data_IF_269251725278
#
_entry.id   IF_269251725278
#
_cell.length_a   1.000
_cell.length_b   1.000
_cell.length_c   1.000
_cell.angle_alpha   90.00
_cell.angle_beta   90.00
_cell.angle_gamma   90.00
#
_symmetry.space_group_name_H-M   'P 1'
#
loop_
_entity.id
_entity.type
_entity.pdbx_description
1 polymer ?
#
# COMPACT_ATOMS: atom_id res chain seq x y z
N UNK A 1 -52.39 17.66 -73.27
CA UNK A 1 -50.51 17.95 -73.29
C UNK A 1 -50.11 17.85 -71.49
N UNK A 2 -49.86 16.73 -71.17
CA UNK A 2 -48.80 16.54 -70.15
C UNK A 2 -48.15 16.52 -69.76
N UNK A 3 -47.10 17.48 -69.57
CA UNK A 3 -45.45 17.60 -69.41
C UNK A 3 -45.34 16.48 -68.19
N UNK A 4 -44.08 15.66 -68.53
CA UNK A 4 -43.93 14.54 -67.24
C UNK A 4 -42.23 15.51 -66.90
N UNK A 5 -42.36 16.00 -65.74
CA UNK A 5 -41.19 16.45 -65.24
C UNK A 5 -40.13 14.96 -64.80
N UNK A 6 -38.99 14.57 -65.07
CA UNK A 6 -38.18 14.25 -64.83
C UNK A 6 -37.08 14.30 -63.71
N UNK A 7 -37.66 14.22 -62.84
CA UNK A 7 -36.24 14.51 -61.72
C UNK A 7 -35.61 13.59 -61.95
N UNK A 8 -33.65 14.04 -62.04
CA UNK A 8 -32.56 13.24 -62.45
C UNK A 8 -32.48 13.14 -60.76
N UNK A 9 -32.44 12.24 -60.10
CA UNK A 9 -31.74 12.30 -58.59
C UNK A 9 -30.42 11.86 -59.11
N UNK A 10 -29.10 12.68 -58.41
CA UNK A 10 -27.87 12.50 -58.26
C UNK A 10 -27.26 11.55 -57.37
N UNK A 11 -27.23 10.24 -57.34
CA UNK A 11 -27.10 9.77 -56.13
C UNK A 11 -25.34 10.21 -56.01
N UNK A 12 -25.04 10.93 -55.59
CA UNK A 12 -23.38 10.78 -54.73
C UNK A 12 -22.38 9.99 -53.81
N UNK A 13 -22.36 8.90 -54.86
CA UNK A 13 -21.92 8.26 -53.89
C UNK A 13 -20.24 8.67 -53.51
N UNK A 14 -20.19 9.10 -52.31
CA UNK A 14 -18.62 8.95 -51.75
C UNK A 14 -18.22 7.80 -51.26
N UNK A 15 -16.80 6.91 -52.40
CA UNK A 15 -16.12 6.64 -52.07
C UNK A 15 -15.83 7.05 -51.02
N UNK A 16 -15.77 6.33 -49.63
CA UNK A 16 -14.54 6.10 -48.50
C UNK A 16 -13.78 5.61 -48.72
N UNK A 17 -12.29 5.75 -49.35
CA UNK A 17 -11.17 5.82 -48.99
C UNK A 17 -10.44 5.07 -47.87
N UNK A 18 -10.74 3.69 -47.39
CA UNK A 18 -10.25 3.51 -46.36
C UNK A 18 -8.23 3.75 -46.49
N UNK A 19 -8.11 4.70 -46.13
CA UNK A 19 -6.09 4.96 -46.05
C UNK A 19 -6.01 4.01 -45.03
N UNK A 20 -4.33 3.62 -45.20
CA UNK A 20 -3.36 3.21 -44.19
C UNK A 20 -2.66 4.28 -43.95
N UNK A 21 -2.32 4.41 -42.27
CA UNK A 21 -1.34 5.37 -42.30
C UNK A 21 -0.61 4.72 -41.34
N UNK A 22 1.07 4.09 -41.72
CA UNK A 22 2.02 3.96 -41.17
C UNK A 22 2.12 5.09 -40.15
N UNK A 23 2.74 4.22 -39.07
CA UNK A 23 3.06 5.47 -37.85
C UNK A 23 4.47 4.80 -37.29
N UNK A 24 5.59 5.30 -37.28
CA UNK A 24 6.96 5.04 -36.40
C UNK A 24 6.64 4.86 -34.81
N UNK A 25 6.83 3.92 -33.88
CA UNK A 25 6.76 3.79 -32.48
C UNK A 25 7.97 3.75 -32.19
N UNK A 26 8.13 4.38 -31.00
CA UNK A 26 9.06 4.33 -30.34
C UNK A 26 9.31 3.76 -28.88
N UNK A 27 9.45 2.27 -29.00
CA UNK A 27 8.99 1.67 -27.71
C UNK A 27 9.82 2.49 -26.80
N UNK A 28 9.59 3.27 -25.72
CA UNK A 28 10.30 3.68 -25.05
C UNK A 28 9.28 3.37 -23.17
N UNK A 29 8.48 2.33 -22.79
CA UNK A 29 8.20 1.65 -21.82
C UNK A 29 8.30 0.33 -21.38
N UNK A 30 9.04 -0.20 -20.75
CA UNK A 30 9.50 -1.62 -20.67
C UNK A 30 8.39 -2.51 -20.69
N UNK A 31 8.82 -3.72 -21.23
CA UNK A 31 7.60 -4.75 -21.06
C UNK A 31 7.51 -5.61 -19.40
N UNK A 32 6.52 -5.75 -18.89
CA UNK A 32 6.23 -6.12 -17.48
C UNK A 32 5.46 -6.92 -17.67
N UNK A 33 6.03 -8.22 -17.00
CA UNK A 33 5.46 -9.27 -16.51
C UNK A 33 4.76 -9.77 -15.74
N UNK A 34 3.92 -10.32 -15.12
CA UNK A 34 2.33 -10.14 -14.29
C UNK A 34 3.10 -11.79 -13.83
N UNK A 35 3.09 -11.84 -12.46
CA UNK A 35 2.18 -13.19 -12.29
C UNK A 35 1.53 -13.12 -10.56
N UNK A 36 0.43 -13.70 -11.09
CA UNK A 36 -0.81 -13.29 -9.71
C UNK A 36 -0.63 -14.58 -8.76
N UNK A 37 -1.84 -14.23 -8.02
CA UNK A 37 -2.18 -14.95 -7.10
C UNK A 37 -0.86 -16.16 -6.16
N UNK A 38 0.38 -14.98 -6.48
CA UNK A 38 1.40 -16.28 -5.41
C UNK A 38 1.61 -16.36 -4.54
N UNK A 39 1.15 -17.63 -3.83
CA UNK A 39 0.91 -18.01 -2.39
C UNK A 39 2.12 -17.66 -1.30
N UNK A 40 2.02 -16.54 -0.60
CA UNK A 40 3.51 -16.44 0.36
C UNK A 40 3.21 -16.71 1.54
N UNK A 41 2.36 -16.88 2.37
CA UNK A 41 2.07 -17.41 3.56
C UNK A 41 0.96 -18.54 3.78
N UNK A 42 1.26 -19.44 4.76
CA UNK A 42 0.27 -20.46 5.14
C UNK A 42 -0.73 -19.95 6.30
N UNK A 43 -1.76 -19.75 6.17
CA UNK A 43 -2.60 -19.76 7.42
C UNK A 43 -3.46 -20.72 8.55
N UNK A 44 -2.99 -21.34 9.22
CA UNK A 44 -3.30 -22.45 10.25
C UNK A 44 -5.06 -22.15 10.72
N UNK A 45 -6.20 -22.07 9.71
CA UNK A 45 -7.30 -22.00 9.93
C UNK A 45 -7.85 -23.21 9.50
N UNK A 46 -9.02 -23.19 9.93
CA UNK A 46 -9.91 -24.63 9.24
C UNK A 46 -11.11 -23.97 8.40
N UNK A 47 -11.28 -24.09 6.97
CA UNK A 47 -10.28 -24.73 6.20
C UNK A 47 -8.95 -24.20 6.70
N UNK A 48 -8.16 -24.94 5.51
CA UNK A 48 -6.72 -24.29 5.52
C UNK A 48 -6.41 -22.83 4.83
N UNK A 49 -6.33 -22.03 4.86
CA UNK A 49 -6.17 -20.78 4.02
C UNK A 49 -4.42 -20.47 3.91
N UNK A 50 -4.41 -19.34 2.42
CA UNK A 50 -3.09 -18.93 2.25
C UNK A 50 -3.30 -17.25 2.07
N UNK A 51 -2.48 -16.37 2.47
CA UNK A 51 -2.25 -15.09 1.90
C UNK A 51 -1.98 -15.59 0.53
N UNK A 52 -1.70 -14.09 -0.54
CA UNK A 52 -1.63 -14.38 -1.53
C UNK A 52 -0.89 -13.05 -2.38
N UNK A 53 -0.32 -12.80 -3.04
CA UNK A 53 0.10 -11.86 -3.72
C UNK A 53 0.62 -11.61 -5.19
N UNK A 54 0.05 -10.17 -5.55
CA UNK A 54 0.73 -10.25 -7.43
C UNK A 54 1.35 -9.62 -7.31
N UNK A 55 2.64 -10.06 -8.21
CA UNK A 55 3.69 -8.95 -8.79
C UNK A 55 4.03 -8.77 -10.17
N UNK A 56 4.66 -8.09 -10.29
CA UNK A 56 4.65 -7.22 -11.59
C UNK A 56 6.23 -6.72 -11.36
N UNK A 57 6.58 -7.34 -12.46
CA UNK A 57 8.05 -7.18 -12.87
C UNK A 57 8.69 -7.04 -13.94
N UNK A 58 9.85 -5.78 -14.56
CA UNK A 58 10.29 -5.56 -15.50
C UNK A 58 10.97 -6.75 -16.43
N UNK A 59 10.47 -7.23 -17.82
CA UNK A 59 10.83 -8.30 -18.01
C UNK A 59 12.37 -8.36 -19.09
N UNK A 60 13.33 -7.61 -18.63
CA UNK A 60 14.54 -7.33 -19.21
C UNK A 60 16.08 -8.69 -18.49
N UNK A 61 15.06 -9.30 -17.96
CA UNK A 61 15.94 -10.31 -16.75
C UNK A 61 17.39 -10.01 -16.15
N UNK A 62 16.99 -8.90 -15.50
CA UNK A 62 17.78 -8.24 -14.61
C UNK A 62 17.40 -8.51 -13.19
N UNK A 63 17.94 -7.97 -12.09
CA UNK A 63 17.66 -7.66 -10.49
C UNK A 63 17.11 -6.13 -10.48
N UNK A 64 16.28 -6.53 -9.86
CA UNK A 64 15.81 -5.07 -9.68
C UNK A 64 15.02 -4.73 -8.27
N UNK A 65 15.45 -3.74 -7.52
CA UNK A 65 14.86 -3.44 -5.99
C UNK A 65 13.90 -3.51 -6.05
N UNK A 66 13.24 -4.44 -5.07
CA UNK A 66 11.31 -4.82 -4.80
C UNK A 66 11.14 -3.39 -4.02
N UNK A 67 9.28 -3.30 -4.36
CA UNK A 67 8.69 -2.85 -3.39
C UNK A 67 7.42 -3.65 -3.02
N UNK A 68 6.88 -3.98 -1.91
CA UNK A 68 5.78 -4.23 -1.01
C UNK A 68 5.04 -3.68 -1.00
N UNK A 69 3.81 -3.56 -1.60
CA UNK A 69 2.98 -2.79 -1.67
C UNK A 69 1.56 -3.16 -1.07
N UNK A 70 1.52 -2.63 0.28
CA UNK A 70 0.03 -3.11 1.10
C UNK A 70 -1.10 -2.40 1.32
N UNK A 71 -2.05 -3.00 0.52
CA UNK A 71 -3.40 -2.23 0.33
C UNK A 71 -4.24 -1.45 1.71
N UNK A 72 -5.02 -0.74 1.74
CA UNK A 72 -5.66 -0.13 3.02
C UNK A 72 -7.24 -0.70 2.37
N UNK A 73 -8.06 -0.39 3.19
CA UNK A 73 -9.30 -1.04 3.76
C UNK A 73 -9.89 -0.82 5.13
N UNK A 74 -8.99 -0.26 6.67
CA UNK A 74 -9.46 -0.41 7.41
C UNK A 74 -9.46 -1.64 8.52
N UNK A 75 -8.27 -2.51 7.91
CA UNK A 75 -7.96 -3.87 8.08
C UNK A 75 -9.14 -4.85 7.97
N UNK A 76 -10.50 -4.62 7.52
CA UNK A 76 -11.40 -5.58 7.54
C UNK A 76 -11.52 -5.38 5.53
N UNK A 77 -10.55 -5.60 4.81
CA UNK A 77 -10.76 -5.45 3.69
C UNK A 77 -9.39 -5.13 3.22
N UNK A 78 -8.71 -6.45 2.12
CA UNK A 78 -6.85 -5.98 2.01
C UNK A 78 -7.22 -6.50 0.68
N UNK A 79 -7.90 -5.55 -0.57
CA UNK A 79 -7.61 -5.90 -1.85
C UNK A 79 -6.54 -5.75 -2.84
N UNK A 80 -5.49 -6.90 -2.88
CA UNK A 80 -4.25 -6.26 -3.30
C UNK A 80 -5.01 -6.19 -5.12
N UNK A 81 -5.40 -5.87 -5.86
CA UNK A 81 -5.79 -5.58 -6.70
C UNK A 81 -6.15 -3.83 -6.45
N UNK A 82 -6.41 -3.55 -5.94
CA UNK A 82 -6.45 -2.12 -5.97
C UNK A 82 -4.97 -0.91 -5.79
N UNK A 83 -3.96 -1.81 -5.68
CA UNK A 83 -2.73 -1.70 -5.59
C UNK A 83 -2.03 -1.89 -7.17
N UNK A 84 -2.93 -2.34 -8.23
CA UNK A 84 -2.68 -3.02 -9.20
C UNK A 84 -1.87 -1.71 -10.49
N UNK A 85 -2.47 -0.61 -10.47
CA UNK A 85 -1.99 0.09 -11.10
C UNK A 85 -0.92 0.79 -10.80
N UNK A 86 -0.22 1.02 -9.29
CA UNK A 86 0.47 1.62 -8.73
C UNK A 86 2.08 0.49 -8.52
N UNK A 87 1.38 -0.80 -8.79
CA UNK A 87 2.61 -1.71 -9.40
C UNK A 87 3.16 -1.72 -10.74
N UNK A 88 1.89 -1.58 -11.50
CA UNK A 88 2.35 -1.91 -12.78
C UNK A 88 3.48 -0.58 -12.93
N UNK A 89 3.51 0.88 -12.82
CA UNK A 89 3.66 1.95 -12.75
C UNK A 89 4.46 2.06 -12.41
N UNK A 90 5.52 1.37 -11.04
CA UNK A 90 6.67 0.66 -10.58
C UNK A 90 7.13 0.37 -11.24
N UNK A 91 6.59 -1.05 -12.19
CA UNK A 91 7.52 -2.03 -13.06
C UNK A 91 8.12 -1.33 -14.23
N UNK A 92 7.12 -0.10 -14.46
CA UNK A 92 7.53 0.43 -15.96
C UNK A 92 9.06 1.41 -15.66
N UNK A 93 9.04 1.54 -14.35
CA UNK A 93 10.30 2.48 -13.54
C UNK A 93 11.49 1.85 -12.97
N UNK A 94 11.39 0.27 -13.14
CA UNK A 94 12.63 -0.43 -12.70
C UNK A 94 12.58 -0.77 -11.63
N UNK A 95 11.09 -1.10 -10.62
CA UNK A 95 11.20 -1.98 -9.50
C UNK A 95 10.57 -3.13 -9.84
N UNK A 96 10.35 -4.27 -9.03
CA UNK A 96 10.09 -5.47 -9.00
C UNK A 96 8.69 -4.92 -7.79
N UNK A 97 7.51 -4.73 -8.36
CA UNK A 97 6.08 -4.33 -6.97
C UNK A 97 5.36 -5.66 -6.90
N UNK A 98 5.07 -5.91 -5.48
CA UNK A 98 4.46 -7.03 -4.78
C UNK A 98 2.98 -6.44 -4.32
N UNK A 99 1.60 -6.21 -4.86
CA UNK A 99 0.64 -6.36 -3.99
C UNK A 99 0.24 -7.17 -3.06
N UNK A 100 0.20 -7.51 -1.75
CA UNK A 100 -0.08 -8.29 -0.74
C UNK A 100 -1.67 -7.97 -0.24
N UNK A 101 -2.25 -9.72 0.25
CA UNK A 101 -3.17 -9.96 0.77
C UNK A 101 -2.34 -9.83 2.65
N UNK A 102 -3.53 -9.80 3.58
CA UNK A 102 -3.32 -10.06 4.69
C UNK A 102 -4.52 -9.79 5.40
N UNK A 103 -4.41 -11.26 6.72
CA UNK A 103 -5.52 -11.06 7.73
C UNK A 103 -6.10 -9.97 8.04
N UNK A 104 -7.35 -10.27 8.25
CA UNK A 104 -8.32 -9.23 8.84
C UNK A 104 -8.32 -9.15 10.32
N UNK A 105 -9.16 -8.01 10.73
CA UNK A 105 -9.57 -7.59 12.10
C UNK A 105 -10.65 -8.93 12.24
N UNK A 106 -10.93 -9.42 13.31
CA UNK A 106 -12.36 -10.52 13.17
C UNK A 106 -11.16 -12.00 13.15
N UNK A 107 -10.39 -12.25 12.41
CA UNK A 107 -9.89 -13.62 11.98
C UNK A 107 -8.40 -13.29 12.44
N UNK A 108 -7.96 -12.11 12.78
CA UNK A 108 -6.14 -12.26 13.25
C UNK A 108 -6.09 -11.02 14.28
N UNK A 109 -5.07 -10.75 15.12
CA UNK A 109 -5.34 -9.87 15.63
C UNK A 109 -3.77 -8.82 15.36
N UNK A 110 -3.21 -7.52 15.85
CA UNK A 110 -2.34 -6.39 14.97
C UNK A 110 -0.98 -7.06 14.68
N UNK A 111 -0.49 -7.74 15.92
CA UNK A 111 0.68 -8.66 15.48
C UNK A 111 0.62 -9.33 14.64
N UNK A 112 -0.70 -10.67 14.81
CA UNK A 112 -0.58 -11.28 13.10
C UNK A 112 -0.87 -10.44 11.91
N UNK A 113 -1.71 -9.53 11.71
CA UNK A 113 -1.39 -8.82 10.86
C UNK A 113 -0.45 -8.27 10.44
N UNK A 114 0.65 -7.81 11.94
CA UNK A 114 2.42 -7.29 10.90
C UNK A 114 2.95 -8.39 10.58
N UNK A 115 2.68 -9.07 11.12
CA UNK A 115 3.86 -10.75 10.65
C UNK A 115 3.40 -11.12 8.91
N UNK A 116 1.93 -11.37 8.73
CA UNK A 116 1.65 -11.11 7.60
C UNK A 116 2.45 -9.93 6.56
N UNK A 117 2.14 -9.06 7.03
CA UNK A 117 3.32 -7.92 6.03
C UNK A 117 4.34 -8.41 5.97
N UNK A 118 5.35 -8.78 7.12
CA UNK A 118 6.78 -9.28 7.25
C UNK A 118 6.97 -10.68 6.53
N UNK A 119 5.51 -11.38 6.38
CA UNK A 119 6.28 -12.80 5.41
C UNK A 119 5.90 -12.28 3.96
N UNK A 120 5.28 -11.44 3.87
CA UNK A 120 5.70 -11.09 2.30
C UNK A 120 6.84 -10.53 2.20
N UNK A 121 7.41 -9.64 2.52
CA UNK A 121 8.94 -9.19 2.77
C UNK A 121 10.30 -10.45 3.05
N UNK A 122 9.89 -11.78 3.63
CA UNK A 122 10.61 -12.49 3.75
C UNK A 122 10.61 -13.32 2.33
N UNK A 123 9.61 -13.56 2.18
CA UNK A 123 8.75 -14.36 0.73
C UNK A 123 9.73 -13.95 -0.23
N UNK A 124 9.75 -12.69 -0.60
CA UNK A 124 10.25 -12.20 -1.65
C UNK A 124 11.59 -12.21 -1.67
N UNK A 125 12.35 -11.79 -0.39
CA UNK A 125 14.01 -12.10 -0.45
C UNK A 125 14.49 -13.37 -0.38
N UNK A 126 13.83 -14.53 0.26
CA UNK A 126 13.93 -16.09 -0.39
C UNK A 126 13.68 -16.54 -2.11
N UNK A 127 12.52 -15.27 -2.54
CA UNK A 127 12.59 -15.90 -3.76
C UNK A 127 13.04 -14.80 -5.02
N UNK A 128 14.31 -14.04 -4.75
CA UNK A 128 14.59 -13.19 -5.14
C UNK A 128 14.76 -13.22 -6.90
N UNK A 129 15.62 -14.67 -6.53
CA UNK A 129 16.12 -15.16 -8.11
C UNK A 129 15.15 -15.17 -8.61
N UNK A 130 14.02 -16.30 -8.34
CA UNK A 130 12.52 -16.67 -9.18
C UNK A 130 11.81 -15.19 -9.64
N UNK A 131 11.96 -14.13 -9.42
CA UNK A 131 11.57 -12.84 -9.63
C UNK A 131 12.36 -11.60 -9.95
N UNK A 132 13.55 -11.74 -10.08
CA UNK A 132 14.61 -11.17 -10.75
C UNK A 132 14.49 -9.71 -9.57
N UNK A 133 14.40 -9.88 -8.33
CA UNK A 133 14.64 -9.01 -6.82
C UNK A 133 16.23 -8.96 -6.51
N UNK A 134 16.47 -7.82 -6.18
CA UNK A 134 17.83 -8.00 -5.83
C UNK A 134 17.56 -7.79 -4.10
N UNK A 135 17.81 -8.50 -3.35
CA UNK A 135 17.13 -8.78 -2.29
C UNK A 135 17.67 -7.85 -0.96
N UNK A 136 18.38 -7.24 -1.30
CA UNK A 136 18.85 -6.44 -0.42
C UNK A 136 18.28 -4.91 -0.97
N UNK A 137 17.38 -4.96 -1.87
CA UNK A 137 16.98 -3.49 -1.51
C UNK A 137 15.33 -3.57 -2.17
N UNK A 138 14.33 -3.85 -0.83
CA UNK A 138 13.27 -3.82 -0.53
C UNK A 138 12.31 -3.10 0.43
N UNK A 139 11.65 -1.60 -0.56
CA UNK A 139 11.09 -1.19 0.41
C UNK A 139 9.61 -1.51 0.56
N UNK A 140 8.63 -1.21 1.72
CA UNK A 140 7.74 -0.83 1.76
C UNK A 140 6.68 0.17 1.16
N UNK A 141 5.49 0.10 0.61
CA UNK A 141 4.52 0.89 0.54
C UNK A 141 3.45 0.64 0.79
N UNK A 142 2.56 1.76 1.32
CA UNK A 142 0.82 1.36 1.65
C UNK A 142 0.04 2.56 1.62
N UNK A 143 -1.21 2.43 1.62
CA UNK A 143 -2.06 3.50 1.96
C UNK A 143 -3.07 2.90 3.35
N UNK A 144 -3.76 4.00 3.56
CA UNK A 144 -4.55 3.89 4.76
C UNK A 144 -3.90 2.77 6.30
N UNK A 145 -4.80 1.88 6.23
CA UNK A 145 -4.77 0.43 7.03
C UNK A 145 -3.28 -0.10 6.71
N UNK A 146 -2.96 -0.45 5.31
CA UNK A 146 -1.62 -0.85 4.36
C UNK A 146 -0.35 0.70 4.97
N UNK A 147 -0.92 1.66 4.94
CA UNK A 147 0.02 2.45 5.19
C UNK A 147 1.02 2.49 6.50
N UNK A 148 -0.12 2.55 7.70
CA UNK A 148 0.60 1.71 9.17
C UNK A 148 1.13 0.91 9.31
N UNK A 149 0.44 -0.51 8.28
CA UNK A 149 1.10 -1.72 8.05
C UNK A 149 2.51 -1.77 7.64
N UNK A 150 2.83 -0.48 6.63
CA UNK A 150 4.36 0.30 5.85
C UNK A 150 5.35 0.30 6.74
N UNK A 151 4.58 1.53 7.67
CA UNK A 151 5.03 1.97 9.02
C UNK A 151 5.46 1.21 9.90
N UNK A 152 4.59 -0.09 10.05
CA UNK A 152 5.45 -1.19 10.88
C UNK A 152 6.68 -1.76 10.75
N UNK A 153 6.59 -2.32 9.71
CA UNK A 153 7.71 -2.55 8.23
C UNK A 153 8.94 -1.63 9.28
N UNK A 154 8.78 -0.33 8.85
CA UNK A 154 10.08 0.08 8.59
C UNK A 154 10.60 0.26 10.11
N UNK A 155 9.47 0.37 10.88
CA UNK A 155 10.05 1.06 12.19
C UNK A 155 10.63 -0.43 12.85
N UNK A 156 9.55 -1.91 13.19
CA UNK A 156 10.27 -2.99 13.69
C UNK A 156 11.34 -3.99 12.88
N UNK A 157 11.53 -3.25 12.02
CA UNK A 157 12.51 -4.40 11.52
C UNK A 157 12.27 -6.01 11.25
N UNK A 158 13.59 -6.49 12.28
CA UNK A 158 13.59 -7.81 12.27
C UNK A 158 13.15 -8.30 14.06
N UNK A 159 13.03 -7.35 14.73
CA UNK A 159 12.81 -7.11 16.22
C UNK A 159 11.56 -7.96 16.92
N UNK A 160 10.36 -7.91 16.13
CA UNK A 160 8.83 -7.58 16.85
C UNK A 160 8.15 -8.30 15.57
N UNK A 161 7.46 -8.45 16.08
CA UNK A 161 6.20 -9.60 14.89
C UNK A 161 6.47 -9.95 14.12
N UNK A 162 7.36 -10.96 14.22
CA UNK A 162 8.00 -12.06 13.21
C UNK A 162 7.17 -13.61 13.54
N UNK A 163 6.45 -14.17 12.44
CA UNK A 163 5.48 -15.25 12.85
C UNK A 163 5.77 -16.25 11.40
N UNK A 164 5.40 -16.87 11.17
CA UNK A 164 5.18 -17.87 10.06
C UNK A 164 6.66 -18.45 9.38
N UNK A 165 6.46 -18.47 8.12
CA UNK A 165 7.65 -18.72 6.57
C UNK A 165 8.79 -18.22 6.79
N UNK A 166 9.67 -18.50 5.88
CA UNK A 166 11.07 -18.03 5.70
C UNK A 166 11.64 -16.89 7.01
N UNK A 167 11.50 -17.65 8.46
CA UNK A 167 12.27 -16.95 9.44
C UNK A 167 13.66 -16.91 9.23
N UNK A 168 14.32 -17.31 8.60
CA UNK A 168 15.79 -17.49 8.23
C UNK A 168 16.07 -16.19 7.47
N UNK A 169 15.16 -15.27 6.71
CA UNK A 169 14.77 -14.61 6.12
C UNK A 169 14.87 -12.83 6.97
N UNK A 170 15.53 -11.73 6.54
CA UNK A 170 15.12 -10.56 7.35
C UNK A 170 13.74 -9.83 6.66
N UNK A 171 13.20 -9.80 7.56
CA UNK A 171 12.05 -8.65 7.22
C UNK A 171 12.03 -7.02 6.96
N UNK A 172 13.39 -6.71 6.64
CA UNK A 172 13.94 -5.44 6.87
C UNK A 172 13.49 -4.83 5.17
N UNK A 173 13.00 -3.60 5.81
CA UNK A 173 12.76 -2.74 4.52
C UNK A 173 13.96 -1.45 4.48
N UNK A 174 13.92 -1.00 3.22
CA UNK A 174 15.35 -0.26 2.88
C UNK A 174 14.99 1.59 2.91
N UNK A 175 13.59 1.37 2.51
CA UNK A 175 12.63 2.61 2.49
C UNK A 175 11.22 2.38 2.94
N UNK A 176 10.64 3.09 3.74
CA UNK A 176 9.14 3.45 3.48
C UNK A 176 8.46 4.92 3.08
N UNK A 177 7.23 4.18 1.82
CA UNK A 177 6.45 5.15 1.46
C UNK A 177 5.11 5.12 2.21
N UNK A 178 4.34 5.79 2.69
CA UNK A 178 3.63 5.95 3.27
C UNK A 178 2.52 6.62 2.70
N UNK A 179 1.02 6.70 2.19
CA UNK A 179 -0.25 7.43 2.06
C UNK A 179 -1.31 7.78 3.10
N UNK A 180 -1.60 8.74 3.62
CA UNK A 180 -2.20 8.62 4.28
C UNK A 180 -2.42 7.39 5.71
N UNK A 181 -1.47 6.65 6.22
CA UNK A 181 -1.92 5.71 7.22
C UNK A 181 -1.92 6.42 8.47
N UNK A 182 -2.65 5.84 9.28
CA UNK A 182 -3.13 6.41 10.93
C UNK A 182 -1.87 5.86 12.02
N UNK A 183 -1.56 6.76 12.55
CA UNK A 183 0.45 6.23 13.24
C UNK A 183 -0.45 5.71 14.67
N UNK A 184 -0.69 6.86 15.87
CA UNK A 184 -1.16 6.91 16.76
C UNK A 184 -3.04 6.47 16.83
N UNK A 185 -3.04 5.35 17.13
CA UNK A 185 -4.16 5.14 17.34
C UNK A 185 -5.52 5.91 18.76
N UNK A 186 -4.05 5.94 19.35
CA UNK A 186 -5.10 6.39 20.90
C UNK A 186 -5.44 8.07 20.67
N UNK A 187 -4.65 8.98 19.17
CA UNK A 187 -5.08 10.02 19.11
C UNK A 187 -5.64 9.96 17.41
N UNK A 188 -6.22 8.91 16.70
CA UNK A 188 -6.45 9.04 15.74
C UNK A 188 -7.73 10.23 15.50
N UNK A 189 -8.85 10.69 16.19
CA UNK A 189 -9.41 11.26 16.46
C UNK A 189 -9.31 12.53 17.09
N UNK A 190 -8.20 13.45 17.34
CA UNK A 190 -7.77 14.56 17.84
C UNK A 190 -8.33 15.77 17.27
N UNK A 191 -8.21 15.64 15.94
CA UNK A 191 -8.99 17.03 15.59
C UNK A 191 -10.35 16.40 14.96
N UNK A 192 -10.84 15.66 15.50
CA UNK A 192 -12.46 15.70 14.86
C UNK A 192 -13.44 16.26 16.01
N UNK A 193 -14.43 16.60 15.89
CA UNK A 193 -15.80 17.06 16.67
C UNK A 193 -16.14 15.82 17.59
N UNK A 194 -16.29 16.13 18.39
CA UNK A 194 -16.98 15.29 20.06
C UNK A 194 -17.92 13.65 19.58
N UNK A 195 -18.74 14.41 17.95
CA UNK A 195 -19.14 13.36 17.60
C UNK A 195 -18.71 12.19 17.22
N UNK A 196 -17.91 12.47 16.48
CA UNK A 196 -16.91 11.82 15.58
C UNK A 196 -15.90 11.20 16.65
N UNK A 197 -15.33 11.90 17.33
CA UNK A 197 -14.51 11.04 18.67
C UNK A 197 -15.06 9.91 19.30
N UNK A 198 -16.02 10.33 19.59
CA UNK A 198 -17.14 8.74 20.04
C UNK A 198 -17.63 7.85 19.24
N UNK A 199 -17.33 8.27 17.53
CA UNK A 199 -17.62 6.41 16.57
C UNK A 199 -15.85 6.17 16.91
N UNK A 200 -14.91 7.21 16.29
CA UNK A 200 -13.55 6.14 16.55
C UNK A 200 -12.97 5.79 17.81
N UNK A 201 -13.50 6.24 18.48
CA UNK A 201 -13.00 5.28 20.36
C UNK A 201 -14.27 4.31 20.16
N UNK A 202 -15.11 4.21 19.90
CA UNK A 202 -16.23 2.91 20.57
C UNK A 202 -15.83 1.70 20.34
N UNK A 203 -16.45 0.84 21.07
CA UNK A 203 -15.61 -0.67 20.95
C UNK A 203 -16.12 -1.16 19.51
N UNK A 204 -17.08 -0.73 18.82
CA UNK A 204 -16.84 -1.25 17.30
C UNK A 204 -16.11 -0.94 16.38
N UNK A 205 -15.65 0.42 17.15
CA UNK A 205 -14.18 1.33 16.08
C UNK A 205 -13.28 0.28 15.01
N UNK A 206 -12.88 -0.08 13.65
CA UNK A 206 -12.07 -0.23 13.37
C UNK A 206 -10.20 -0.02 14.48
N UNK A 207 -9.87 1.09 14.79
CA UNK A 207 -9.05 0.95 15.52
C UNK A 207 -9.30 0.31 17.36
N UNK A 208 -10.06 0.26 17.23
CA UNK A 208 -10.42 -0.51 18.52
C UNK A 208 -10.55 -2.22 18.29
N UNK A 209 -11.47 -2.09 17.34
CA UNK A 209 -11.02 -3.92 17.02
C UNK A 209 -9.48 -4.32 16.40
N UNK A 210 -8.84 -3.79 15.60
CA UNK A 210 -7.87 -3.61 15.53
C UNK A 210 -6.94 -4.15 16.98
N UNK A 211 -6.47 -3.23 17.86
CA UNK A 211 -5.85 -3.13 18.65
C UNK A 211 -6.47 -4.48 19.92
N UNK A 212 -7.32 -4.37 20.00
CA UNK A 212 -8.16 -4.91 21.55
C UNK A 212 -8.63 -6.18 21.01
N UNK A 213 -9.40 -6.69 19.32
CA UNK A 213 -9.89 -7.89 18.96
C UNK A 213 -11.56 -7.34 19.26
N UNK A 214 -12.05 -8.46 18.94
CA UNK A 214 -13.66 -8.71 19.46
C UNK A 214 -13.98 -9.27 20.61
N UNK A 215 -14.72 -8.81 21.74
CA UNK A 215 -14.92 -9.04 22.71
C UNK A 215 -15.50 -10.75 22.95
N UNK A 216 -14.62 -11.60 23.88
CA UNK A 216 -15.05 -13.12 23.73
C UNK A 216 -14.54 -14.18 22.57
N UNK A 217 -13.66 -13.55 21.08
CA UNK A 217 -13.83 -14.52 20.65
C UNK A 217 -11.86 -14.34 20.28
N UNK A 218 -11.50 -15.70 20.40
CA UNK A 218 -10.15 -16.34 20.64
C UNK A 218 -9.49 -15.18 22.20
N UNK A 219 -10.56 -15.42 23.30
CA UNK A 219 -10.02 -14.76 24.83
C UNK A 219 -9.68 -13.57 24.55
N UNK A 220 -10.24 -12.73 23.25
CA UNK A 220 -9.88 -11.37 23.70
C UNK A 220 -10.37 -10.42 24.47
N UNK A 221 -10.35 -9.39 25.06
CA UNK A 221 -10.99 -8.62 26.19
C UNK A 221 -11.98 -7.49 25.23
N UNK A 222 -11.52 -7.59 23.87
CA UNK A 222 -12.10 -5.84 23.74
C UNK A 222 -11.92 -5.09 24.03
N UNK A 223 -12.78 -3.87 23.61
CA UNK A 223 -12.66 -2.63 24.29
C UNK A 223 -12.67 -1.66 23.80
N UNK A 224 -12.37 -0.35 24.25
CA UNK A 224 -11.85 0.94 23.03
C UNK A 224 -10.77 0.89 23.01
N UNK A 225 -9.91 1.23 22.08
CA UNK A 225 -8.51 1.57 21.92
C UNK A 225 -7.95 2.33 22.77
N UNK A 226 -8.71 2.95 23.73
CA UNK A 226 -8.14 3.76 25.46
C UNK A 226 -8.44 2.45 26.73
N UNK A 227 -9.10 1.90 26.31
CA UNK A 227 -9.16 0.89 27.80
C UNK A 227 -8.18 -0.03 27.45
N UNK A 228 -7.17 -0.10 26.94
CA UNK A 228 -5.91 -0.71 26.90
C UNK A 228 -4.86 0.09 26.54
N UNK A 229 -4.49 0.61 27.58
CA UNK A 229 -3.15 1.42 26.94
C UNK A 229 -1.24 1.21 27.48
N UNK A 230 -1.73 -0.80 27.38
CA UNK A 230 -0.15 -1.20 26.87
C UNK A 230 -0.19 -1.62 25.72
N UNK A 231 -1.66 -2.27 25.42
CA UNK A 231 -2.05 -3.05 24.11
C UNK A 231 -1.87 -1.94 23.13
N UNK A 232 -2.17 -1.10 23.44
CA UNK A 232 -2.60 0.58 22.43
C UNK A 232 -0.86 0.99 22.11
N UNK A 233 0.03 0.80 23.17
CA UNK A 233 1.05 1.31 23.06
C UNK A 233 2.13 0.22 22.44
N UNK A 234 2.23 -0.55 22.75
CA UNK A 234 2.80 -1.68 21.73
C UNK A 234 1.77 -2.09 20.22
N UNK A 235 0.73 -1.48 20.37
CA UNK A 235 0.32 -0.77 18.53
C UNK A 235 1.38 0.38 18.30
N UNK A 236 1.72 1.26 18.97
CA UNK A 236 1.64 2.61 18.09
C UNK A 236 3.39 2.40 17.58
N UNK A 237 3.58 2.38 16.36
CA UNK A 237 4.69 2.43 15.66
C UNK A 237 5.74 3.91 16.14
N UNK A 238 5.18 4.94 16.88
CA UNK A 238 6.59 5.81 17.10
C UNK A 238 7.00 5.10 18.11
N UNK A 239 6.84 4.19 19.05
CA UNK A 239 7.94 3.70 20.27
C UNK A 239 8.54 2.81 19.55
N UNK A 240 8.68 2.37 18.00
CA UNK A 240 10.00 1.87 17.59
C UNK A 240 10.88 2.25 16.53
N UNK A 241 10.36 3.42 16.86
CA UNK A 241 11.29 4.45 16.12
C UNK A 241 12.74 4.55 16.78
N UNK A 242 14.36 4.03 15.46
CA UNK A 242 15.39 3.84 16.15
C UNK A 242 16.49 4.29 15.34
N UNK A 243 17.67 4.52 15.60
CA UNK A 243 18.66 4.82 14.56
C UNK A 243 18.57 3.51 13.11
N UNK A 244 18.12 2.38 13.57
CA UNK A 244 17.26 1.55 12.52
C UNK A 244 16.84 1.80 11.27
N UNK A 245 15.43 2.69 11.78
CA UNK A 245 14.67 2.89 10.97
C UNK A 245 15.52 3.46 9.43
N UNK A 246 14.57 2.71 8.32
CA UNK A 246 14.76 3.41 7.08
C UNK A 246 14.04 4.79 6.67
N UNK A 247 14.43 5.57 5.66
CA UNK A 247 14.01 6.97 5.17
C UNK A 247 12.69 6.40 4.73
N UNK A 248 11.50 7.89 5.30
CA UNK A 248 10.72 8.25 4.72
C UNK A 248 9.86 8.76 4.04
N UNK A 249 8.75 8.44 3.41
CA UNK A 249 8.69 9.52 2.42
C UNK A 249 6.86 9.26 2.61
N UNK A 250 5.83 9.88 3.00
CA UNK A 250 4.75 10.18 3.56
C UNK A 250 3.92 11.41 2.56
N UNK A 251 2.99 11.07 2.43
CA UNK A 251 1.86 11.87 1.90
C UNK A 251 0.51 11.69 2.36
N UNK A 252 -0.21 12.79 2.19
CA UNK A 252 -1.54 12.89 3.06
C UNK A 252 -2.57 14.05 2.78
N UNK A 253 -3.48 13.62 2.36
CA UNK A 253 -4.45 15.05 1.85
C UNK A 253 -4.97 16.03 3.36
N UNK A 254 -5.27 17.51 2.78
CA UNK A 254 -5.65 18.38 3.54
C UNK A 254 -6.93 18.20 4.19
N UNK A 255 -7.24 17.37 3.15
CA UNK A 255 -9.12 17.39 3.18
C UNK A 255 -9.40 16.16 3.47
N UNK A 256 -8.52 15.06 4.11
CA UNK A 256 -8.96 14.00 4.72
C UNK A 256 -9.80 13.90 5.73
N UNK A 257 -10.99 13.33 5.89
CA UNK A 257 -11.76 13.02 6.89
C UNK A 257 -12.04 12.20 7.43
N UNK A 258 -11.05 10.81 6.81
CA UNK A 258 -11.55 9.22 7.21
C UNK A 258 -9.92 9.39 8.22
N UNK A 259 -8.61 9.59 8.35
CA UNK A 259 -7.46 9.52 9.33
C UNK A 259 -7.06 11.22 8.61
N UNK A 260 -7.23 12.00 10.18
CA UNK A 260 -6.30 12.91 9.89
C UNK A 260 -5.03 13.40 9.83
N UNK A 261 -4.58 14.52 8.78
CA UNK A 261 -3.93 14.83 8.67
C UNK A 261 -2.16 15.06 9.52
N UNK A 262 -3.03 15.22 10.49
CA UNK A 262 -2.59 15.13 12.29
C UNK A 262 -1.59 13.82 12.03
N UNK A 263 -1.90 12.56 11.99
CA UNK A 263 -1.28 11.53 12.26
C UNK A 263 -0.25 11.00 11.12
N UNK A 264 0.03 11.69 9.96
CA UNK A 264 1.32 11.44 9.22
C UNK A 264 1.92 12.85 9.89
N UNK A 265 1.73 14.12 10.57
CA UNK A 265 2.24 15.16 11.11
C UNK A 265 3.13 14.62 12.05
N UNK A 266 2.31 13.90 13.14
CA UNK A 266 2.74 12.91 14.20
C UNK A 266 3.87 11.69 14.02
N UNK A 267 3.98 11.16 13.05
CA UNK A 267 4.87 10.70 12.26
C UNK A 267 6.14 11.15 11.92
N UNK A 268 5.83 12.09 11.14
CA UNK A 268 6.91 12.85 10.46
C UNK A 268 7.70 13.52 11.30
N UNK A 269 7.43 14.37 12.46
CA UNK A 269 7.87 14.84 13.98
C UNK A 269 8.50 13.85 14.43
N UNK A 270 7.76 12.44 14.44
CA UNK A 270 8.84 11.72 15.52
C UNK A 270 10.23 11.21 15.32
N UNK A 271 9.78 10.70 13.57
CA UNK A 271 11.26 10.45 13.05
C UNK A 271 12.01 11.76 12.83
N UNK A 272 11.90 12.72 12.52
CA UNK A 272 12.84 14.04 12.45
C UNK A 272 13.77 14.07 13.70
N UNK A 273 13.15 13.72 14.84
CA UNK A 273 13.02 13.90 16.33
C UNK A 273 14.07 13.06 16.67
N UNK A 274 14.22 11.96 15.88
CA UNK A 274 14.80 10.92 15.88
C UNK A 274 15.98 11.01 14.87
N UNK A 275 16.71 11.86 13.89
CA UNK A 275 17.57 12.11 12.88
C UNK A 275 17.41 11.10 11.83
N UNK A 276 16.08 10.55 11.43
CA UNK A 276 15.74 9.78 10.64
C UNK A 276 15.04 10.36 9.55
N UNK A 277 15.64 10.28 8.65
CA UNK A 277 14.70 11.29 7.22
C UNK A 277 13.68 11.02 6.77
N UNK A 278 13.21 11.80 6.72
CA UNK A 278 11.76 12.04 6.89
C UNK A 278 11.15 13.27 5.48
N UNK A 279 10.69 12.72 4.63
CA UNK A 279 9.75 14.39 3.84
C UNK A 279 7.95 13.95 4.11
N UNK A 280 7.68 14.43 4.44
CA UNK A 280 5.76 14.78 4.52
C UNK A 280 5.57 15.65 3.25
N UNK A 281 4.41 15.33 2.08
CA UNK A 281 3.70 15.73 1.15
C UNK A 281 2.57 16.00 1.77
N UNK A 282 1.87 17.49 1.78
CA UNK A 282 0.49 17.69 1.75
C UNK A 282 -0.13 17.82 0.73
N UNK A 283 -0.90 16.57 0.52
CA UNK A 283 -1.26 17.69 -1.07
C UNK A 283 -2.93 18.45 -0.79
N UNK A 284 -2.99 19.46 -1.76
CA UNK A 284 -3.99 20.74 -1.65
C UNK A 284 -5.10 20.04 -2.31
N UNK A 285 -6.03 20.17 -1.50
CA UNK A 285 -7.53 19.07 -1.71
C UNK A 285 -7.45 18.24 -2.28
N UNK A 286 -6.87 17.46 -1.24
CA UNK A 286 -6.76 15.71 -0.83
C UNK A 286 -7.52 15.45 0.13
N UNK A 287 -8.25 14.30 -0.66
CA UNK A 287 -8.82 13.62 0.16
C UNK A 287 -8.35 11.73 0.72
N UNK A 288 -9.54 11.56 1.19
CA UNK A 288 -8.52 9.79 1.60
C UNK A 288 -9.24 8.85 0.22
N UNK A 289 -8.41 9.61 -0.52
CA UNK A 289 -8.90 8.54 -2.02
C UNK A 289 -7.65 8.44 -2.69
N UNK A 290 -6.97 7.25 -2.99
CA UNK A 290 -5.64 7.00 -4.20
C UNK A 290 -5.73 7.64 -5.54
N UNK A 291 -7.12 8.08 -5.70
CA UNK A 291 -7.08 8.56 -7.00
C UNK A 291 -5.95 10.30 -6.86
N UNK A 292 -5.93 11.02 -5.55
CA UNK A 292 -4.96 11.92 -5.51
C UNK A 292 -3.56 11.81 -5.51
N UNK A 293 -3.21 10.42 -5.13
CA UNK A 293 -1.70 9.89 -5.11
C UNK A 293 -0.93 9.28 -6.21
N UNK A 294 -1.51 9.06 -7.15
CA UNK A 294 -1.23 8.06 -8.02
C UNK A 294 -0.99 8.97 -9.78
N UNK A 295 -0.86 10.44 -9.13
CA UNK A 295 -0.96 11.38 -10.27
C UNK A 295 0.62 11.47 -10.75
N UNK A 296 0.79 11.71 -12.33
CA UNK A 296 2.50 11.48 -12.51
C UNK A 296 3.62 12.43 -11.82
N UNK A 297 2.70 13.35 -11.34
CA UNK A 297 4.11 14.53 -10.01
C UNK A 297 4.19 13.49 -9.12
N UNK A 298 3.33 12.97 -8.62
CA UNK A 298 3.52 12.30 -7.20
C UNK A 298 4.43 10.75 -7.61
N UNK A 299 3.96 10.13 -8.55
CA UNK A 299 4.30 9.05 -9.00
C UNK A 299 6.27 9.34 -8.97
N UNK A 300 6.50 10.33 -10.25
CA UNK A 300 7.55 10.93 -9.97
C UNK A 300 9.01 10.99 -8.50
N UNK A 301 7.79 11.81 -7.70
CA UNK A 301 8.52 12.04 -6.19
C UNK A 301 8.84 10.53 -5.86
N UNK A 302 7.68 9.43 -5.87
CA UNK A 302 8.02 8.22 -5.32
C UNK A 302 9.44 7.72 -5.80
N UNK A 303 9.32 7.15 -7.21
CA UNK A 303 10.16 6.68 -8.30
C UNK A 303 11.55 7.54 -7.60
N UNK A 304 11.55 8.68 -7.89
CA UNK A 304 13.17 9.63 -7.49
C UNK A 304 13.36 8.98 -5.98
N UNK A 305 12.36 9.16 -5.22
CA UNK A 305 12.59 8.83 -3.86
C UNK A 305 13.50 7.58 -3.70
N UNK A 306 12.79 6.58 -3.96
CA UNK A 306 13.09 4.75 -4.14
C UNK A 306 14.37 4.75 -5.03
N UNK A 307 14.66 5.12 -6.30
CA UNK A 307 15.85 5.28 -6.69
C UNK A 307 17.26 5.78 -6.29
N UNK A 308 16.61 6.67 -5.38
CA UNK A 308 17.67 7.57 -4.45
C UNK A 308 18.25 6.53 -3.21
N UNK A 309 17.63 5.68 -2.35
CA UNK A 309 17.26 5.03 -1.59
C UNK A 309 17.66 3.65 -1.83
N UNK A 310 17.56 3.39 -2.70
CA UNK A 310 17.37 1.60 -3.17
C UNK A 310 18.62 1.73 -4.26
N UNK A 311 19.81 2.09 -4.15
CA UNK A 311 20.73 2.60 -5.08
C UNK A 311 21.85 1.11 -4.76
#
# INVERSE_FOLDING_TARGET
MRKIFAVLFALLLSTLTASAENIDVKISVPEVGISENIEFAKIETWPEASLKMSIFAPSDGKKHPAVVFIPGGAWIAAPKESGYYLCMKLAENGFVAASIEYRLIGAADYTEIISDAKAAVRFLRANSDKFGIDSNKIAAMGQSAGGYLAVMLGVTGNDKFSSGDNLNQSSEVQAVVDFFGPTDLTRIADDYSDEKKAVYYSLSSFPSIFVNGVAGYKNRKGGSVLDNPQTASDSNPLNYISKKTPPFLIFHGDSDKTVSPSQSKILHEALTAKGIESTLYIIKGGEHDGKYFYQPGVLKIITDFLHRVLK
#
